data_IF_976487635993
#
_entry.id   IF_976487635993
#
_cell.length_a   1.000
_cell.length_b   1.000
_cell.length_c   1.000
_cell.angle_alpha   90.00
_cell.angle_beta   90.00
_cell.angle_gamma   90.00
#
_symmetry.space_group_name_H-M   'P 1'
#
loop_
_entity.id
_entity.type
_entity.pdbx_description
1 polymer ?
#
# COMPACT_ATOMS: atom_id res chain seq x y z
N UNK A 1 26.91 -23.95 -13.68
CA UNK A 1 25.67 -23.22 -14.21
C UNK A 1 24.71 -23.06 -13.34
N UNK A 2 24.34 -22.12 -13.13
CA UNK A 2 23.75 -21.16 -12.47
C UNK A 2 22.11 -21.49 -12.69
N UNK A 3 21.33 -22.11 -11.64
CA UNK A 3 19.84 -22.65 -11.29
C UNK A 3 19.39 -21.30 -11.63
N UNK A 4 17.88 -20.99 -12.23
CA UNK A 4 17.23 -20.25 -12.37
C UNK A 4 16.47 -20.07 -10.85
N UNK A 5 16.75 -18.74 -10.66
CA UNK A 5 16.05 -18.64 -9.42
C UNK A 5 14.47 -18.58 -9.43
N UNK A 6 14.00 -19.09 -10.22
CA UNK A 6 12.37 -18.90 -10.58
C UNK A 6 11.49 -18.55 -9.61
N UNK A 7 11.64 -19.16 -9.05
CA UNK A 7 11.11 -18.92 -7.24
C UNK A 7 11.34 -18.22 -6.59
N UNK A 8 12.36 -17.55 -6.54
CA UNK A 8 12.97 -16.00 -5.94
C UNK A 8 12.22 -14.80 -6.58
N UNK A 9 12.28 -14.24 -5.86
CA UNK A 9 11.73 -12.41 -5.90
C UNK A 9 12.69 -11.64 -6.63
N UNK A 10 12.58 -10.96 -7.64
CA UNK A 10 13.64 -10.07 -7.94
C UNK A 10 14.58 -9.21 -7.51
N UNK A 11 15.70 -9.37 -7.44
CA UNK A 11 16.68 -7.91 -6.83
C UNK A 11 16.72 -6.91 -7.03
N UNK A 12 16.74 -5.88 -6.36
CA UNK A 12 16.33 -4.42 -6.75
C UNK A 12 17.60 -4.26 -7.56
N UNK A 13 17.75 -4.21 -8.77
CA UNK A 13 18.89 -3.95 -9.84
C UNK A 13 18.30 -2.89 -10.66
N UNK A 14 19.59 -2.57 -11.64
CA UNK A 14 19.01 -0.98 -12.83
C UNK A 14 17.86 -1.70 -13.53
N UNK A 15 17.56 -2.68 -14.05
CA UNK A 15 15.87 -3.22 -14.76
C UNK A 15 14.64 -2.53 -13.81
N UNK A 16 14.99 -3.17 -12.35
CA UNK A 16 13.94 -3.13 -11.54
C UNK A 16 13.41 -1.94 -11.06
N UNK A 17 15.26 -0.93 -10.99
CA UNK A 17 14.79 0.19 -10.64
C UNK A 17 13.92 1.36 -11.91
N UNK A 18 14.61 0.87 -13.15
CA UNK A 18 13.81 1.62 -14.15
C UNK A 18 12.31 1.37 -14.61
N UNK A 19 11.75 0.29 -13.97
CA UNK A 19 10.55 -0.26 -14.41
C UNK A 19 9.41 0.27 -12.90
N UNK A 20 10.31 0.39 -11.87
CA UNK A 20 9.49 1.38 -10.86
C UNK A 20 9.44 2.96 -10.49
N UNK A 21 10.37 3.27 -11.68
CA UNK A 21 10.73 4.63 -12.00
C UNK A 21 9.68 4.83 -13.25
N UNK A 22 9.43 4.27 -14.32
CA UNK A 22 8.67 4.14 -15.10
C UNK A 22 6.97 3.81 -14.72
N UNK A 23 6.79 3.01 -13.65
CA UNK A 23 5.52 3.27 -13.08
C UNK A 23 4.83 4.30 -11.86
N UNK A 24 5.53 4.59 -11.52
CA UNK A 24 5.98 5.61 -10.94
C UNK A 24 5.58 7.10 -11.52
N UNK A 25 5.79 7.23 -12.73
CA UNK A 25 6.17 8.53 -13.44
C UNK A 25 4.56 8.13 -14.01
N UNK A 26 3.96 7.11 -14.21
CA UNK A 26 2.89 6.91 -15.24
C UNK A 26 1.32 7.56 -14.29
N UNK A 27 1.46 6.58 -13.07
CA UNK A 27 0.26 6.83 -12.58
C UNK A 27 0.39 6.56 -11.05
N UNK A 28 -0.52 6.92 -10.40
CA UNK A 28 -0.06 6.75 -8.34
C UNK A 28 0.22 4.96 -8.16
N UNK A 29 1.31 4.82 -7.70
CA UNK A 29 1.01 3.93 -7.42
C UNK A 29 1.53 2.90 -5.97
N UNK A 30 0.54 1.97 -5.19
CA UNK A 30 0.59 1.56 -4.24
C UNK A 30 2.17 0.67 -4.21
N UNK A 31 2.94 0.72 -2.94
CA UNK A 31 3.38 -0.96 -2.59
C UNK A 31 3.28 -2.37 -3.36
N UNK A 32 1.75 -2.58 -3.27
CA UNK A 32 1.66 -3.67 -4.06
C UNK A 32 1.84 -4.06 -5.69
N UNK A 33 1.29 -2.49 -6.32
CA UNK A 33 1.70 -2.08 -7.41
C UNK A 33 2.80 -2.14 -8.00
N UNK A 34 3.47 -1.75 -7.53
CA UNK A 34 4.91 -2.05 -7.79
C UNK A 34 5.82 -3.00 -7.81
N UNK A 35 5.23 -4.09 -6.67
CA UNK A 35 6.00 -5.50 -6.33
C UNK A 35 5.70 -5.94 -7.45
N UNK A 36 4.24 -5.80 -8.01
CA UNK A 36 3.72 -6.57 -9.69
C UNK A 36 4.21 -6.06 -10.73
N UNK A 37 4.53 -4.71 -10.86
CA UNK A 37 5.41 -3.91 -12.25
C UNK A 37 6.86 -4.30 -12.05
N UNK A 38 7.43 -4.30 -10.82
CA UNK A 38 8.90 -4.75 -10.66
C UNK A 38 9.43 -6.08 -10.87
N UNK A 39 8.73 -7.29 -10.06
CA UNK A 39 8.67 -8.59 -10.10
C UNK A 39 9.53 -8.92 -8.74
N UNK A 40 9.52 -7.26 -7.86
CA UNK A 40 9.96 -7.68 -6.65
C UNK A 40 9.06 -8.10 -5.51
N UNK A 41 9.88 -8.44 -4.30
CA UNK A 41 9.19 -8.82 -3.66
C UNK A 41 8.62 -7.73 -2.70
N UNK A 42 7.17 -7.96 -2.27
CA UNK A 42 6.58 -6.25 -1.33
C UNK A 42 7.72 -5.73 -0.74
N UNK A 43 8.05 -6.66 0.46
CA UNK A 43 8.81 -6.10 1.24
C UNK A 43 9.85 -4.85 0.50
N UNK A 44 10.39 -6.04 -0.20
CA UNK A 44 11.52 -4.98 -0.95
C UNK A 44 11.16 -3.56 -2.11
N UNK A 45 9.93 -3.72 -2.45
CA UNK A 45 9.29 -2.40 -3.14
C UNK A 45 8.93 -1.73 -2.08
N UNK A 46 7.83 -2.04 -1.07
CA UNK A 46 7.70 -1.13 -0.11
C UNK A 46 9.12 -0.47 0.29
N UNK A 47 9.84 -1.28 0.73
CA UNK A 47 11.13 -0.25 1.40
C UNK A 47 11.77 0.78 -0.03
N UNK A 48 11.85 0.54 -0.93
CA UNK A 48 12.09 1.33 -2.01
C UNK A 48 11.68 2.62 -1.81
N UNK A 49 10.40 2.53 -2.05
CA UNK A 49 9.02 3.75 -2.07
C UNK A 49 9.42 4.34 -0.93
N UNK A 50 8.77 4.03 0.29
CA UNK A 50 9.58 4.63 1.59
C UNK A 50 10.59 5.42 1.56
N UNK A 51 12.08 4.65 0.61
CA UNK A 51 13.59 5.49 1.05
C UNK A 51 12.91 6.54 -0.03
N UNK A 52 12.40 6.55 -1.69
CA UNK A 52 12.08 7.33 -2.30
C UNK A 52 11.43 8.51 -1.59
N UNK A 53 10.54 8.42 -0.55
CA UNK A 53 9.55 9.10 -0.40
C UNK A 53 9.98 9.93 0.87
N UNK A 54 11.21 9.10 2.06
CA UNK A 54 12.36 10.10 2.80
C UNK A 54 12.96 10.79 1.92
N UNK A 55 13.54 10.80 0.97
CA UNK A 55 14.64 11.24 0.49
C UNK A 55 13.96 12.85 -0.92
N UNK A 56 12.46 12.72 -0.60
CA UNK A 56 11.94 13.67 -1.26
C UNK A 56 11.37 13.58 -2.88
N UNK A 57 12.19 12.33 -3.51
CA UNK A 57 12.12 11.80 -4.96
C UNK A 57 10.40 11.43 -5.45
N UNK A 58 9.63 10.64 -4.46
CA UNK A 58 7.86 10.63 -4.73
C UNK A 58 7.39 11.29 -3.48
N UNK A 59 6.25 11.26 -3.96
CA UNK A 59 4.96 12.15 -2.66
C UNK A 59 3.69 11.08 -2.87
N UNK A 60 3.01 10.95 -1.58
CA UNK A 60 1.80 10.27 -1.52
C UNK A 60 1.02 11.09 -3.01
N UNK A 61 0.48 10.29 -3.92
CA UNK A 61 -0.73 11.27 -4.73
C UNK A 61 -2.09 11.45 -4.16
N UNK A 62 -2.18 10.26 -3.57
CA UNK A 62 -3.25 9.81 -3.57
C UNK A 62 -3.67 8.59 -2.05
N UNK A 63 -4.44 8.39 -1.11
CA UNK A 63 -5.04 7.09 -0.33
C UNK A 63 -6.07 6.62 -0.78
N UNK A 64 -5.16 5.31 -1.06
CA UNK A 64 -6.58 4.28 -1.58
C UNK A 64 -7.30 3.58 -0.27
N UNK A 65 -8.39 3.02 -0.30
CA UNK A 65 -8.87 2.24 0.50
C UNK A 65 -8.57 0.59 0.76
N UNK A 66 -8.39 0.27 1.83
CA UNK A 66 -7.98 -1.32 1.86
C UNK A 66 -9.48 -2.39 2.10
N UNK A 67 -9.45 -3.19 2.55
CA UNK A 67 -10.57 -4.17 2.21
C UNK A 67 -11.70 -4.22 3.25
N UNK A 68 -11.19 -3.19 4.10
CA UNK A 68 -12.28 -2.62 4.83
C UNK A 68 -12.81 -1.16 4.90
N UNK A 69 -12.34 -0.59 3.51
CA UNK A 69 -12.98 0.76 2.92
C UNK A 69 -12.16 1.85 3.63
N UNK A 70 -11.02 1.75 4.80
CA UNK A 70 -10.33 2.55 5.36
C UNK A 70 -9.41 3.08 4.27
N UNK A 71 -9.30 4.08 3.96
CA UNK A 71 -8.25 5.04 3.46
C UNK A 71 -6.64 5.15 4.02
N UNK A 72 -6.28 3.77 3.65
CA UNK A 72 -4.62 3.89 4.99
C UNK A 72 -3.81 3.47 3.82
N UNK A 73 -3.72 3.25 2.83
CA UNK A 73 -2.69 2.27 1.74
C UNK A 73 -2.15 3.94 1.28
N UNK A 74 -1.16 4.11 0.98
CA UNK A 74 -0.45 5.41 0.53
C UNK A 74 -0.38 4.67 -1.31
N UNK A 75 -0.80 5.68 -2.56
CA UNK A 75 -0.21 5.69 -3.48
C UNK A 75 0.60 6.67 -4.19
N UNK A 76 2.12 6.49 -4.45
CA UNK A 76 2.73 7.36 -4.90
C UNK A 76 3.17 7.77 -6.40
N UNK A 77 4.07 9.32 -6.31
CA UNK A 77 4.13 9.10 -7.42
C UNK A 77 5.56 9.83 -7.59
N UNK A 78 6.14 10.14 -8.34
CA UNK A 78 7.31 10.43 -8.90
C UNK A 78 7.30 12.46 -8.75
N UNK A 79 8.36 13.05 -8.14
CA UNK A 79 8.15 14.40 -8.01
C UNK A 79 8.09 14.87 -6.22
N UNK A 80 8.33 16.16 -6.41
CA UNK A 80 8.33 17.07 -5.29
C UNK A 80 7.11 17.57 -4.94
N UNK A 81 6.05 17.40 -4.78
CA UNK A 81 4.93 17.64 -4.67
C UNK A 81 4.65 17.44 -3.00
N UNK A 82 3.51 18.27 -2.76
CA UNK A 82 3.29 17.95 -1.42
C UNK A 82 2.18 16.80 -1.00
N UNK A 83 2.65 16.03 0.03
CA UNK A 83 1.81 14.36 -0.04
C UNK A 83 0.26 15.26 0.03
N UNK A 84 -0.63 13.92 -0.23
CA UNK A 84 -1.68 14.26 -0.18
C UNK A 84 -2.28 14.06 1.60
N UNK A 85 -3.77 14.82 1.61
CA UNK A 85 -3.95 14.47 2.92
C UNK A 85 -5.02 13.15 3.31
N UNK A 86 -4.07 12.68 4.14
CA UNK A 86 -4.97 10.67 4.56
C UNK A 86 -6.54 11.45 5.04
N UNK A 87 -7.36 11.01 4.38
CA UNK A 87 -8.86 11.53 5.02
C UNK A 87 -8.85 10.21 6.26
N UNK A 88 -9.04 11.39 7.40
CA UNK A 88 -9.62 11.05 8.39
C UNK A 88 -11.05 10.38 8.53
N UNK A 89 -10.86 9.32 9.22
CA UNK A 89 -12.43 9.11 10.27
C UNK A 89 -12.54 9.61 11.25
N UNK A 90 -13.64 10.43 11.46
CA UNK A 90 -14.18 10.96 12.80
C UNK A 90 -14.74 9.95 14.04
N UNK A 91 -14.61 10.79 15.21
CA UNK A 91 -14.32 9.13 16.14
C UNK A 91 -15.82 9.06 16.51
N UNK A 92 -16.85 9.68 15.77
CA UNK A 92 -18.39 9.23 15.59
C UNK A 92 -18.57 7.94 15.15
N UNK A 93 -18.16 8.24 13.46
CA UNK A 93 -17.71 6.99 12.64
C UNK A 93 -17.49 5.65 13.27
N UNK A 94 -16.09 6.29 13.74
CA UNK A 94 -15.13 5.07 14.50
C UNK A 94 -16.09 4.42 15.59
N UNK A 95 -16.68 4.95 16.44
CA UNK A 95 -17.33 4.53 17.78
C UNK A 95 -18.61 3.67 17.00
N UNK A 96 -19.70 4.05 16.42
CA UNK A 96 -20.75 3.44 15.66
C UNK A 96 -20.63 2.24 14.77
N UNK A 97 -19.24 1.97 14.10
CA UNK A 97 -18.85 0.83 13.93
C UNK A 97 -18.25 -0.07 14.62
N UNK A 98 -17.74 0.35 15.94
CA UNK A 98 -17.40 -0.60 17.10
C UNK A 98 -18.69 -0.81 17.70
N UNK A 99 -19.85 -0.08 18.15
CA UNK A 99 -20.90 -0.94 18.32
C UNK A 99 -21.44 -1.64 18.05
N UNK A 100 -21.70 -1.45 16.33
CA UNK A 100 -22.28 -2.50 14.99
C UNK A 100 -21.54 -3.66 15.48
N UNK A 101 -20.13 -3.70 15.39
CA UNK A 101 -19.40 -5.09 15.28
C UNK A 101 -19.58 -5.88 16.72
N UNK A 102 -20.02 -5.14 17.97
CA UNK A 102 -20.10 -5.78 19.10
C UNK A 102 -21.30 -6.35 18.80
N UNK A 103 -22.36 -5.34 18.76
CA UNK A 103 -23.68 -5.70 18.90
C UNK A 103 -24.05 -7.09 17.82
N UNK A 104 -23.25 -7.32 16.42
CA UNK A 104 -23.02 -8.46 15.54
C UNK A 104 -22.62 -9.73 16.52
N UNK A 105 -21.72 -9.51 16.92
CA UNK A 105 -20.93 -10.49 17.82
C UNK A 105 -21.70 -11.19 19.32
N UNK A 106 -22.29 -10.11 19.45
CA UNK A 106 -23.56 -10.79 20.97
C UNK A 106 -24.77 -11.33 19.87
N UNK A 107 -25.09 -11.06 19.15
CA UNK A 107 -26.20 -11.67 18.56
C UNK A 107 -25.83 -12.62 17.80
N UNK A 108 -24.68 -13.28 17.45
CA UNK A 108 -23.97 -14.37 16.94
C UNK A 108 -23.32 -15.17 18.12
N UNK A 109 -23.36 -14.85 19.44
CA UNK A 109 -23.22 -15.70 20.63
C UNK A 109 -24.65 -16.14 21.53
N UNK A 110 -25.48 -15.35 20.84
CA UNK A 110 -26.95 -15.33 21.17
C UNK A 110 -27.78 -16.25 20.52
N UNK A 111 -27.54 -16.64 19.23
CA UNK A 111 -27.76 -17.75 18.32
C UNK A 111 -26.80 -18.88 18.64
N UNK A 112 -25.59 -18.92 19.23
CA UNK A 112 -25.21 -20.06 19.54
C UNK A 112 -25.21 -20.97 20.90
N UNK A 113 -25.94 -20.22 22.07
CA UNK A 113 -26.02 -20.54 23.80
C UNK A 113 -27.33 -21.55 23.08
#
# INVERSE_FOLDING_TARGET
MNQPRSLSKRRLNALCNAKLTAALLDAPQTAHDLAEASGLALFTARHYVLALHREGACYIAEWWPDSRGRYCTPAYMIGRKKDAVKPRQDNATRQREYRQRRAQVRALFALAA
#
